data_IF_523833795118
#
_entry.id   IF_523833795118
#
_cell.length_a   1.000
_cell.length_b   1.000
_cell.length_c   1.000
_cell.angle_alpha   90.00
_cell.angle_beta   90.00
_cell.angle_gamma   90.00
#
_symmetry.space_group_name_H-M   'P 1'
#
loop_
_entity.id
_entity.type
_entity.pdbx_description
1 polymer ?
#
# COMPACT_ATOMS: atom_id res chain seq x y z
N UNK A 1 -48.46 -17.93 13.29
CA UNK A 1 -47.91 -17.87 14.78
C UNK A 1 -47.65 -16.35 14.88
N UNK A 2 -47.84 -15.45 15.90
CA UNK A 2 -48.63 -14.34 16.06
C UNK A 2 -47.58 -13.94 16.87
N UNK A 3 -47.08 -12.37 16.24
CA UNK A 3 -46.20 -11.23 16.18
C UNK A 3 -46.54 -10.05 17.42
N UNK A 4 -47.06 -10.82 18.56
CA UNK A 4 -47.26 -9.90 19.63
C UNK A 4 -46.95 -10.86 21.28
N UNK A 5 -46.05 -10.65 21.70
CA UNK A 5 -45.74 -10.48 22.78
C UNK A 5 -44.23 -10.21 23.17
N UNK A 6 -43.46 -9.24 23.11
CA UNK A 6 -42.36 -8.99 23.66
C UNK A 6 -42.84 -7.28 24.31
N UNK A 7 -43.41 -6.91 25.12
CA UNK A 7 -43.26 -6.17 26.23
C UNK A 7 -43.32 -6.81 27.39
N UNK A 8 -42.44 -6.83 28.55
CA UNK A 8 -42.70 -6.76 29.81
C UNK A 8 -41.63 -7.25 30.28
N UNK A 9 -40.42 -6.45 30.97
CA UNK A 9 -39.39 -7.09 31.80
C UNK A 9 -38.13 -5.84 32.37
N UNK A 10 -38.83 -4.62 32.73
CA UNK A 10 -37.34 -3.82 32.93
C UNK A 10 -37.68 -4.21 34.52
N UNK A 11 -36.87 -4.15 35.61
CA UNK A 11 -36.76 -4.03 36.49
C UNK A 11 -35.79 -2.51 36.97
N UNK A 12 -36.43 -2.34 37.33
CA UNK A 12 -35.75 -0.47 38.07
C UNK A 12 -34.44 -1.10 38.82
N UNK A 13 -33.17 -0.24 38.29
CA UNK A 13 -32.20 -0.42 38.88
C UNK A 13 -32.19 1.00 39.57
N UNK A 14 -32.19 1.52 40.92
CA UNK A 14 -31.60 2.50 42.08
C UNK A 14 -30.44 3.12 41.63
N UNK A 15 -30.29 4.36 41.46
CA UNK A 15 -29.28 5.16 40.86
C UNK A 15 -28.74 5.50 42.44
N UNK A 16 -27.35 4.77 42.95
CA UNK A 16 -25.86 4.64 43.08
C UNK A 16 -25.39 5.93 42.95
N UNK A 17 -24.98 6.84 43.15
CA UNK A 17 -24.25 8.13 42.58
C UNK A 17 -22.97 7.90 43.20
N UNK A 18 -21.90 7.00 42.84
CA UNK A 18 -20.77 7.21 43.26
C UNK A 18 -19.63 8.35 42.84
N UNK A 19 -19.55 9.60 42.90
CA UNK A 19 -18.58 10.90 43.25
C UNK A 19 -17.26 9.67 42.51
N UNK A 20 -17.15 9.65 40.91
CA UNK A 20 -15.13 9.48 40.98
C UNK A 20 -15.12 10.85 40.70
N UNK A 21 -13.67 11.20 40.74
CA UNK A 21 -12.94 12.32 40.79
C UNK A 21 -12.40 12.41 39.53
N UNK A 22 -12.71 13.53 38.59
CA UNK A 22 -12.46 13.72 37.07
C UNK A 22 -11.46 13.12 36.89
N UNK A 23 -10.44 12.29 36.73
CA UNK A 23 -9.21 12.71 35.89
C UNK A 23 -9.33 13.47 34.51
N UNK A 24 -9.12 14.35 34.97
CA UNK A 24 -7.98 15.33 33.37
C UNK A 24 -7.51 14.60 32.58
N UNK A 25 -8.15 14.71 31.83
CA UNK A 25 -7.96 14.09 30.73
C UNK A 25 -6.88 15.02 29.66
N UNK A 26 -5.96 14.28 29.78
CA UNK A 26 -4.68 14.66 29.01
C UNK A 26 -4.98 15.23 27.53
N UNK A 27 -5.24 15.91 27.11
CA UNK A 27 -5.56 16.37 25.90
C UNK A 27 -4.18 15.87 25.41
N UNK A 28 -4.00 14.69 24.16
CA UNK A 28 -3.44 14.76 23.37
C UNK A 28 -3.43 15.69 22.68
N UNK A 29 -1.95 16.62 22.49
CA UNK A 29 -2.17 17.70 21.56
C UNK A 29 -1.37 16.73 19.79
N UNK A 30 -2.35 16.17 19.26
CA UNK A 30 -2.18 15.52 18.00
C UNK A 30 -0.87 15.98 16.97
N UNK A 31 0.27 15.73 17.27
CA UNK A 31 1.50 16.24 16.50
C UNK A 31 0.34 16.55 15.23
N UNK A 32 1.00 17.77 14.08
CA UNK A 32 0.04 18.17 13.05
C UNK A 32 1.08 17.02 11.84
N UNK A 33 0.15 15.58 11.59
CA UNK A 33 0.62 14.99 10.29
C UNK A 33 1.08 16.42 9.07
N UNK A 34 2.26 16.27 8.66
CA UNK A 34 2.68 17.21 7.45
C UNK A 34 1.98 16.39 6.07
N UNK A 35 0.91 17.18 5.96
CA UNK A 35 0.12 16.25 4.71
C UNK A 35 0.81 16.70 3.59
N UNK A 36 1.32 15.67 2.53
CA UNK A 36 2.33 15.58 1.18
C UNK A 36 1.69 16.55 0.46
N UNK A 37 2.17 17.28 -0.03
CA UNK A 37 1.80 18.15 -0.94
C UNK A 37 1.11 17.39 -1.77
N UNK A 38 -0.04 17.75 -2.49
CA UNK A 38 -0.74 16.80 -3.71
C UNK A 38 0.17 17.03 -4.94
N UNK A 39 0.51 15.47 -5.58
CA UNK A 39 1.45 15.17 -6.66
C UNK A 39 0.49 16.06 -7.94
N UNK A 40 1.33 16.68 -8.72
CA UNK A 40 0.77 17.38 -10.39
C UNK A 40 -0.33 16.35 -10.99
N UNK A 41 -1.00 16.90 -11.55
CA UNK A 41 -1.75 16.10 -12.59
C UNK A 41 -0.91 15.65 -13.95
N UNK A 42 -1.06 14.15 -14.26
CA UNK A 42 -0.34 14.20 -15.55
C UNK A 42 -0.74 14.56 -16.58
N UNK A 43 0.26 14.52 -17.34
CA UNK A 43 -0.81 15.18 -19.07
C UNK A 43 -0.06 14.10 -20.00
N UNK A 44 -0.90 13.76 -20.65
CA UNK A 44 -0.63 12.69 -21.56
C UNK A 44 1.12 13.03 -22.35
N UNK A 45 1.72 12.32 -22.64
CA UNK A 45 2.91 12.32 -23.16
C UNK A 45 3.94 11.01 -22.85
N UNK A 46 4.76 11.17 -23.61
CA UNK A 46 6.31 10.16 -22.90
C UNK A 46 6.95 10.37 -21.96
N UNK A 47 7.21 9.65 -21.18
CA UNK A 47 8.10 9.66 -19.87
C UNK A 47 9.22 8.88 -20.08
N UNK A 48 10.55 9.54 -20.29
CA UNK A 48 11.83 8.80 -20.32
C UNK A 48 11.91 8.38 -18.58
N UNK A 49 12.79 7.51 -18.56
CA UNK A 49 12.99 6.94 -17.19
C UNK A 49 14.18 8.46 -16.73
N UNK A 50 14.02 8.68 -15.07
CA UNK A 50 14.79 9.34 -14.37
C UNK A 50 16.07 8.89 -13.83
N UNK A 51 16.54 9.26 -13.38
CA UNK A 51 18.06 9.43 -12.97
C UNK A 51 17.73 7.83 -11.82
N UNK A 52 18.91 6.68 -12.01
CA UNK A 52 19.09 5.73 -11.40
C UNK A 52 18.75 5.72 -9.83
N UNK A 53 18.39 5.38 -9.33
CA UNK A 53 18.57 5.49 -7.49
C UNK A 53 18.50 4.13 -6.88
N UNK A 54 18.94 3.86 -5.27
CA UNK A 54 18.78 2.54 -4.92
C UNK A 54 20.32 2.17 -4.68
N UNK A 55 20.20 1.36 -3.75
CA UNK A 55 21.36 0.78 -3.14
C UNK A 55 21.36 -0.86 -3.09
N UNK A 56 22.52 -1.86 -2.65
CA UNK A 56 22.51 -3.13 -1.65
C UNK A 56 21.69 -3.67 -2.74
N UNK A 57 22.24 -3.83 -4.05
CA UNK A 57 21.68 -4.87 -5.48
C UNK A 57 20.47 -4.61 -5.44
N UNK A 58 19.70 -3.24 -5.27
CA UNK A 58 18.68 -2.85 -5.97
C UNK A 58 18.63 -1.44 -5.95
N UNK A 59 17.89 -1.32 -7.45
CA UNK A 59 18.67 0.07 -8.08
C UNK A 59 16.85 -0.08 -9.17
N UNK A 60 16.30 1.51 -9.39
CA UNK A 60 15.46 1.72 -9.85
C UNK A 60 15.62 3.24 -10.65
N UNK A 61 14.59 3.27 -11.71
CA UNK A 61 14.59 4.55 -12.08
C UNK A 61 12.61 5.12 -12.37
N UNK A 62 12.46 6.16 -11.65
CA UNK A 62 10.87 6.19 -11.49
C UNK A 62 10.79 6.98 -13.14
N UNK A 63 9.37 6.72 -13.67
CA UNK A 63 9.43 7.28 -14.82
C UNK A 63 8.07 8.41 -14.61
N UNK A 64 7.05 8.34 -13.80
CA UNK A 64 6.44 9.26 -13.81
C UNK A 64 5.58 9.09 -12.05
N UNK A 65 4.94 10.09 -11.95
CA UNK A 65 4.46 10.32 -10.33
C UNK A 65 3.51 11.28 -10.54
N UNK A 66 1.99 10.83 -10.50
CA UNK A 66 1.43 12.00 -10.30
C UNK A 66 -0.35 11.55 -10.10
N UNK A 67 -1.33 12.38 -10.47
CA UNK A 67 -2.69 12.63 -10.31
C UNK A 67 -3.34 12.13 -11.53
N UNK A 68 -4.53 11.43 -11.88
CA UNK A 68 -4.88 10.94 -12.79
C UNK A 68 -5.91 12.25 -13.25
N UNK A 69 -6.25 12.65 -13.98
CA UNK A 69 -7.71 13.45 -14.83
C UNK A 69 -8.91 12.66 -14.02
N UNK A 70 -8.88 11.42 -14.29
CA UNK A 70 -9.94 10.47 -14.01
C UNK A 70 -10.42 10.31 -12.76
N UNK A 71 -10.37 11.23 -12.15
CA UNK A 71 -10.99 11.57 -10.51
C UNK A 71 -9.87 11.15 -9.65
N UNK A 72 -9.77 11.17 -8.28
CA UNK A 72 -9.01 11.45 -6.97
C UNK A 72 -7.90 9.94 -7.53
N UNK A 73 -7.26 9.77 -8.42
CA UNK A 73 -6.45 8.61 -8.21
C UNK A 73 -4.90 9.09 -8.73
N UNK A 74 -4.03 8.26 -7.62
CA UNK A 74 -2.80 8.49 -7.87
C UNK A 74 -1.96 7.40 -9.05
N UNK A 75 -1.03 7.84 -9.44
CA UNK A 75 -0.67 6.88 -10.32
C UNK A 75 1.04 6.78 -9.93
N UNK A 76 1.63 6.11 -10.46
CA UNK A 76 3.09 6.11 -10.09
C UNK A 76 3.97 5.01 -11.06
N UNK A 77 5.12 5.19 -11.42
CA UNK A 77 5.44 4.05 -12.46
C UNK A 77 7.01 3.85 -12.57
N UNK A 78 7.09 3.25 -11.95
CA UNK A 78 9.23 2.76 -11.75
C UNK A 78 9.29 1.64 -12.38
N UNK A 79 10.98 1.21 -12.92
CA UNK A 79 11.62 -0.10 -12.91
C UNK A 79 12.52 -0.27 -11.73
N UNK A 80 12.12 -1.37 -11.68
CA UNK A 80 13.35 -1.97 -10.50
C UNK A 80 14.22 -3.40 -11.33
N UNK A 81 15.36 -3.08 -11.17
CA UNK A 81 16.44 -4.17 -11.50
C UNK A 81 17.03 -4.38 -9.68
N UNK A 82 16.80 -5.95 -9.77
CA UNK A 82 17.51 -6.53 -8.34
C UNK A 82 18.62 -7.70 -9.07
N UNK A 83 19.84 -7.83 -7.70
CA UNK A 83 20.78 -8.41 -8.02
C UNK A 83 20.33 -9.92 -7.98
N UNK A 84 20.98 -10.61 -7.54
CA UNK A 84 20.89 -12.29 -7.13
C UNK A 84 20.95 -12.09 -5.79
N UNK A 85 20.63 -12.69 -4.74
CA UNK A 85 20.76 -12.83 -2.99
C UNK A 85 20.59 -11.35 -2.63
N UNK A 86 19.97 -10.39 -3.43
CA UNK A 86 19.41 -8.95 -2.96
C UNK A 86 18.10 -9.33 -1.98
N UNK A 87 18.12 -8.75 -0.12
CA UNK A 87 17.36 -9.21 0.33
C UNK A 87 15.86 -8.58 0.18
N UNK A 88 14.66 -9.25 -0.03
CA UNK A 88 13.13 -8.39 -0.31
C UNK A 88 13.34 -6.63 0.38
N UNK A 89 12.84 -5.91 -0.11
CA UNK A 89 12.28 -4.78 0.85
C UNK A 89 11.33 -5.32 2.09
N UNK A 90 11.21 -4.34 2.71
CA UNK A 90 10.11 -4.45 3.91
C UNK A 90 9.01 -4.95 3.20
N UNK A 91 8.49 -5.53 4.19
CA UNK A 91 7.09 -6.28 3.67
C UNK A 91 6.12 -4.49 2.83
N UNK A 92 5.25 -4.47 2.35
CA UNK A 92 4.68 -3.28 2.31
C UNK A 92 3.47 -3.65 2.17
N UNK A 93 2.54 -2.63 2.80
CA UNK A 93 1.33 -2.35 2.96
C UNK A 93 0.57 -0.76 2.72
N UNK A 94 -0.28 -0.82 1.91
CA UNK A 94 -0.73 0.63 1.12
C UNK A 94 -1.97 0.48 1.04
N UNK A 95 -2.55 1.60 0.80
CA UNK A 95 -4.19 2.02 0.21
C UNK A 95 -4.03 2.20 -1.29
N UNK A 96 -2.70 2.06 -1.98
CA UNK A 96 -3.52 1.78 -3.36
C UNK A 96 -2.97 0.06 -4.01
N UNK A 97 -3.35 0.02 -5.04
CA UNK A 97 -2.83 -1.42 -5.64
C UNK A 97 -1.35 -0.70 -6.19
N UNK A 98 -0.65 -2.62 -6.36
CA UNK A 98 0.34 -2.48 -7.01
C UNK A 98 0.53 -3.40 -8.39
N UNK A 99 0.90 -3.38 -9.20
CA UNK A 99 0.94 -3.90 -10.65
C UNK A 99 2.39 -4.13 -11.03
N UNK A 100 3.17 -5.33 -11.20
CA UNK A 100 4.30 -5.96 -11.60
C UNK A 100 4.37 -6.70 -12.80
N UNK A 101 5.02 -6.20 -13.55
CA UNK A 101 5.66 -6.68 -14.90
C UNK A 101 7.11 -7.01 -15.19
N UNK A 102 6.99 -8.56 -14.95
CA UNK A 102 8.35 -8.59 -14.66
C UNK A 102 9.14 -8.59 -16.57
N UNK A 103 9.99 -8.03 -16.82
CA UNK A 103 10.61 -7.61 -18.17
C UNK A 103 12.02 -8.75 -18.50
N UNK A 104 12.49 -9.05 -17.49
CA UNK A 104 14.11 -9.74 -17.26
C UNK A 104 13.82 -10.86 -16.13
N UNK A 105 14.53 -11.78 -16.20
CA UNK A 105 14.94 -12.81 -15.29
C UNK A 105 13.74 -13.93 -14.42
N UNK A 106 14.24 -13.93 -12.91
CA UNK A 106 13.10 -14.45 -12.29
C UNK A 106 12.40 -13.79 -11.18
N UNK A 107 11.41 -13.16 -10.77
CA UNK A 107 10.96 -12.93 -9.49
C UNK A 107 10.02 -13.72 -8.55
N UNK A 108 9.98 -13.65 -7.02
CA UNK A 108 8.74 -13.90 -6.69
C UNK A 108 8.12 -13.21 -6.16
N UNK A 109 6.73 -12.87 -6.15
CA UNK A 109 5.82 -12.40 -5.36
C UNK A 109 5.61 -12.53 -4.36
N UNK A 110 5.42 -12.49 -3.01
CA UNK A 110 4.64 -12.35 -2.13
C UNK A 110 3.88 -11.93 -1.88
N UNK A 111 2.26 -12.31 -1.45
CA UNK A 111 0.76 -11.48 -1.11
C UNK A 111 0.12 -12.35 -0.13
N UNK A 112 -0.12 -11.87 1.22
CA UNK A 112 -0.79 -12.20 2.74
C UNK A 112 0.39 -13.72 2.87
N UNK A 113 0.87 -13.79 2.83
CA UNK A 113 2.44 -15.01 2.91
C UNK A 113 2.32 -16.09 1.99
N UNK A 114 1.63 -15.48 0.55
CA UNK A 114 1.63 -16.76 -0.21
C UNK A 114 2.78 -16.16 -1.43
N UNK A 115 3.40 -17.31 -1.72
CA UNK A 115 4.25 -16.60 -2.39
C UNK A 115 4.38 -17.74 -3.86
N UNK A 116 4.19 -16.58 -5.26
CA UNK A 116 3.63 -17.02 -6.51
C UNK A 116 5.24 -16.74 -7.35
N UNK A 117 5.74 -17.59 -7.71
CA UNK A 117 7.20 -17.12 -9.14
C UNK A 117 6.39 -16.28 -10.23
N UNK A 118 7.25 -16.01 -10.66
CA UNK A 118 7.18 -14.82 -12.20
C UNK A 118 8.21 -14.62 -12.59
N UNK A 119 8.04 -15.07 -13.94
CA UNK A 119 9.13 -15.06 -15.20
C UNK A 119 8.79 -13.89 -16.44
N UNK A 120 9.44 -13.67 -17.09
CA UNK A 120 9.57 -12.05 -18.27
C UNK A 120 8.41 -12.41 -19.00
N UNK A 121 7.60 -11.48 -19.05
CA UNK A 121 6.27 -11.40 -19.51
C UNK A 121 5.09 -11.53 -18.33
N UNK A 122 5.04 -12.32 -17.86
CA UNK A 122 4.30 -12.29 -16.42
C UNK A 122 3.92 -10.74 -15.52
N UNK A 123 2.40 -10.85 -15.15
CA UNK A 123 2.17 -9.76 -14.35
C UNK A 123 1.57 -10.28 -13.14
N UNK A 124 2.23 -9.54 -12.41
CA UNK A 124 1.75 -9.86 -10.60
C UNK A 124 0.69 -8.83 -9.99
N UNK A 125 0.09 -9.00 -8.92
CA UNK A 125 -0.71 -7.87 -8.88
C UNK A 125 -1.12 -7.87 -7.31
N UNK A 126 -1.03 -6.69 -6.51
CA UNK A 126 -0.94 -6.93 -5.29
C UNK A 126 -2.12 -5.94 -4.73
N UNK A 127 -3.52 -6.32 -4.34
CA UNK A 127 -4.65 -5.00 -3.99
C UNK A 127 -4.02 -4.22 -2.76
N UNK A 128 -4.83 -3.35 -2.92
CA UNK A 128 -4.80 -2.51 -1.66
C UNK A 128 -5.27 -3.05 -0.51
N UNK A 129 -4.24 -2.91 0.68
CA UNK A 129 -4.73 -3.65 2.22
C UNK A 129 -3.63 -4.91 1.99
N UNK A 130 -3.40 -5.48 0.97
CA UNK A 130 -2.80 -6.98 1.08
C UNK A 130 -1.17 -6.28 1.72
N UNK A 131 -0.66 -7.48 2.53
CA UNK A 131 0.73 -7.39 2.63
C UNK A 131 1.36 -8.45 1.59
N UNK A 132 2.81 -7.45 1.11
CA UNK A 132 3.52 -7.82 0.25
C UNK A 132 4.81 -7.92 -0.18
N UNK A 133 5.83 -8.22 -0.72
CA UNK A 133 7.11 -7.88 -1.29
C UNK A 133 7.30 -8.52 -2.38
N UNK A 134 8.19 -8.33 -3.52
CA UNK A 134 9.28 -8.87 -4.51
C UNK A 134 10.47 -9.42 -3.89
N UNK A 135 10.80 -10.35 -4.42
CA UNK A 135 12.31 -10.56 -4.16
C UNK A 135 12.51 -11.66 -5.62
N UNK A 136 14.04 -11.10 -5.89
CA UNK A 136 14.66 -12.16 -6.89
C UNK A 136 14.76 -13.64 -6.55
N UNK A 137 14.45 -14.59 -7.15
CA UNK A 137 14.42 -15.70 -7.51
C UNK A 137 15.36 -16.71 -7.84
N UNK A 138 16.22 -15.86 -9.06
CA UNK A 138 16.73 -16.34 -9.95
C UNK A 138 18.21 -16.40 -9.38
N UNK A 139 19.40 -16.85 -10.41
CA UNK A 139 20.82 -16.86 -9.98
C UNK A 139 21.38 -15.90 -11.15
N UNK A 140 20.23 -14.83 -11.58
CA UNK A 140 21.01 -13.69 -12.51
C UNK A 140 19.65 -12.36 -11.82
N UNK A 141 20.26 -10.96 -12.55
CA UNK A 141 19.18 -10.13 -12.03
C UNK A 141 18.18 -10.25 -12.47
N UNK A 142 16.92 -9.60 -11.77
CA UNK A 142 15.81 -9.72 -12.29
C UNK A 142 15.12 -8.31 -12.35
N UNK A 143 14.70 -7.43 -13.52
CA UNK A 143 13.87 -6.63 -13.73
C UNK A 143 12.31 -6.77 -14.00
N UNK A 144 11.67 -5.87 -13.64
CA UNK A 144 10.32 -5.55 -13.76
C UNK A 144 9.91 -4.38 -13.54
N UNK A 145 8.83 -3.56 -13.95
CA UNK A 145 7.93 -2.27 -13.78
C UNK A 145 6.85 -2.69 -12.71
N UNK A 146 7.09 -1.72 -12.17
CA UNK A 146 5.48 -1.32 -10.90
C UNK A 146 4.99 -0.36 -11.55
N UNK A 147 3.43 -0.56 -11.44
CA UNK A 147 2.10 0.19 -11.69
C UNK A 147 1.93 0.43 -10.31
N UNK A 148 2.01 1.52 -9.53
CA UNK A 148 1.04 1.83 -8.53
C UNK A 148 -0.37 2.55 -8.60
N UNK A 149 -1.54 1.91 -8.10
CA UNK A 149 -2.44 3.16 -8.65
C UNK A 149 -3.55 2.72 -7.77
N UNK A 150 -4.06 4.07 -7.57
CA UNK A 150 -5.37 4.01 -5.98
C UNK A 150 -5.46 5.64 -5.51
N UNK A 151 -6.16 5.83 -4.42
CA UNK A 151 -5.75 7.11 -3.53
C UNK A 151 -4.72 7.50 -3.44
N UNK A 152 -4.17 8.73 -3.00
CA UNK A 152 -3.07 9.55 -2.49
C UNK A 152 -2.81 8.66 -1.21
N UNK A 153 -1.71 8.62 -0.58
CA UNK A 153 -1.44 8.06 0.53
C UNK A 153 -1.42 9.28 1.39
N UNK A 154 -1.60 8.99 2.47
CA UNK A 154 -1.63 9.97 3.56
C UNK A 154 0.17 10.79 3.86
#
# INVERSE_FOLDING_TARGET
>A
MDRREFTAFLPALLAATTLLPETASAQQTATPTKTKAPLPEISSGVYPPGPATGSGGRTGHRFLAGMLKAGNIQIEMHETRQEPGTPHEAVGHHLHNEIWLVREGVCELTTNGVTRRMVAGDVGICCAGDLHYVANAGDVPCEYFVVTVGPPEP
#
